data_IF_297038831890
#
_entry.id   IF_297038831890
#
_cell.length_a   1.000
_cell.length_b   1.000
_cell.length_c   1.000
_cell.angle_alpha   90.00
_cell.angle_beta   90.00
_cell.angle_gamma   90.00
#
_symmetry.space_group_name_H-M   'P 1'
#
loop_
_entity.id
_entity.type
_entity.pdbx_description
1 polymer ?
#
# COMPACT_ATOMS: atom_id res chain seq x y z
N UNK A 1 -13.14 20.64 16.78
CA UNK A 1 -11.73 20.74 16.10
C UNK A 1 -11.32 19.29 15.70
N UNK A 2 -11.14 18.73 14.38
CA UNK A 2 -10.86 17.70 14.59
C UNK A 2 -9.31 17.45 13.79
N UNK A 3 -8.21 17.40 14.55
CA UNK A 3 -6.61 17.25 14.19
C UNK A 3 -6.62 16.70 12.70
N UNK A 4 -6.74 18.19 12.13
CA UNK A 4 -6.68 17.33 10.08
C UNK A 4 -5.12 16.18 10.37
N UNK A 5 -5.16 14.72 9.88
CA UNK A 5 -3.79 14.18 9.62
C UNK A 5 -4.01 13.66 8.46
N UNK A 6 -3.02 13.80 7.81
CA UNK A 6 -2.44 12.88 6.36
C UNK A 6 -2.27 11.53 6.45
N UNK A 7 -3.15 10.97 6.15
CA UNK A 7 -3.39 9.03 5.69
C UNK A 7 -2.26 8.53 4.05
N UNK A 8 -1.41 8.06 4.31
CA UNK A 8 -1.33 7.09 2.25
C UNK A 8 -1.73 6.19 2.63
N UNK A 9 -2.78 6.14 1.60
CA UNK A 9 -3.65 4.75 1.17
C UNK A 9 -2.39 3.78 0.55
N UNK A 10 -2.50 2.59 0.31
CA UNK A 10 -1.31 1.88 -0.72
C UNK A 10 -2.73 0.77 -0.76
N UNK A 11 -2.63 0.70 -2.12
CA UNK A 11 -3.69 -0.87 -2.52
C UNK A 11 -3.33 -0.86 -3.86
N UNK A 12 -3.20 -1.97 -4.83
CA UNK A 12 -3.10 -2.34 -5.83
C UNK A 12 -3.30 -3.41 -6.42
N UNK A 13 -3.30 -3.75 -8.22
CA UNK A 13 -3.30 -5.24 -8.68
C UNK A 13 -4.29 -5.46 -8.83
N UNK A 14 -5.21 -5.65 -7.96
CA UNK A 14 -6.68 -6.55 -7.95
C UNK A 14 -8.17 -5.28 -7.58
N UNK A 15 -9.40 -5.47 -7.85
CA UNK A 15 -10.89 -5.00 -7.05
C UNK A 15 -10.36 -5.41 -6.13
N UNK A 16 -10.60 -6.47 -5.60
CA UNK A 16 -10.51 -6.95 -4.05
C UNK A 16 -9.65 -5.83 -3.26
N UNK A 17 -8.79 -5.49 -3.72
CA UNK A 17 -8.09 -4.72 -2.92
C UNK A 17 -7.99 -3.16 -2.71
N UNK A 18 -8.36 -2.78 -4.12
CA UNK A 18 -8.63 -0.85 -4.71
C UNK A 18 -9.49 -0.67 -4.10
N UNK A 19 -11.04 -1.21 -4.12
CA UNK A 19 -12.23 -0.86 -3.74
C UNK A 19 -12.49 -0.57 -2.34
N UNK A 20 -12.03 -1.52 -1.86
CA UNK A 20 -12.10 -1.55 -0.41
C UNK A 20 -11.39 -0.54 0.44
N UNK A 21 -10.01 -0.33 -0.12
CA UNK A 21 -9.09 0.66 0.13
C UNK A 21 -9.71 2.06 -0.30
N UNK A 22 -10.47 2.23 -1.30
CA UNK A 22 -11.17 3.69 -1.79
C UNK A 22 -11.85 3.97 -0.82
N UNK A 23 -12.93 3.06 -0.67
CA UNK A 23 -13.86 3.08 0.35
C UNK A 23 -13.17 3.87 1.85
N UNK A 24 -12.17 3.23 2.54
CA UNK A 24 -11.93 4.01 3.67
C UNK A 24 -11.11 4.88 3.12
N UNK A 25 -10.44 5.00 1.82
CA UNK A 25 -10.09 6.77 1.96
C UNK A 25 -10.79 7.84 2.08
N UNK A 26 -12.09 7.51 1.23
CA UNK A 26 -13.45 8.51 0.95
C UNK A 26 -13.82 8.67 2.25
N UNK A 27 -14.09 8.02 3.56
CA UNK A 27 -14.32 8.03 4.62
C UNK A 27 -13.57 9.08 5.88
N UNK A 28 -11.96 8.69 5.60
CA UNK A 28 -10.71 9.43 5.91
C UNK A 28 -10.89 10.83 5.40
N UNK A 29 -11.62 11.07 4.11
CA UNK A 29 -12.02 12.61 3.62
C UNK A 29 -12.78 13.12 4.28
N UNK A 30 -14.50 12.39 4.20
CA UNK A 30 -15.59 12.54 4.92
C UNK A 30 -15.47 13.41 6.39
N UNK A 31 -14.24 12.43 7.25
CA UNK A 31 -14.23 12.90 8.61
C UNK A 31 -12.57 14.18 8.49
N UNK A 32 -12.62 14.42 7.42
CA UNK A 32 -11.80 16.56 7.14
C UNK A 32 -9.96 16.03 7.57
N UNK A 33 -9.62 14.59 6.61
CA UNK A 33 -8.42 13.81 6.87
C UNK A 33 -8.23 14.22 5.49
N UNK A 34 -6.45 14.73 5.17
CA UNK A 34 -5.83 14.70 4.15
C UNK A 34 -5.60 13.21 3.76
N UNK A 35 -5.89 12.58 2.41
CA UNK A 35 -5.67 11.53 1.74
C UNK A 35 -4.78 11.11 0.83
N UNK A 36 -3.83 10.35 0.61
CA UNK A 36 -3.09 9.85 -0.53
C UNK A 36 -3.02 8.91 -0.79
N UNK A 37 -2.70 8.80 -1.92
CA UNK A 37 -2.43 7.22 -2.64
C UNK A 37 -1.10 6.71 -3.14
N UNK A 38 -0.60 5.74 -2.84
CA UNK A 38 0.59 4.84 -3.14
C UNK A 38 0.25 3.81 -4.39
N UNK A 39 0.19 3.91 -5.46
CA UNK A 39 -0.14 3.08 -6.21
C UNK A 39 1.47 2.39 -7.28
N UNK A 40 1.02 1.16 -8.41
CA UNK A 40 1.87 1.10 -8.95
C UNK A 40 1.41 1.28 -10.56
N UNK A 41 2.66 1.64 -11.18
CA UNK A 41 2.79 2.15 -12.89
C UNK A 41 2.21 1.12 -13.43
N UNK A 42 1.24 1.12 -14.24
CA UNK A 42 0.26 0.18 -14.94
C UNK A 42 -0.81 -1.05 -14.23
N UNK A 43 -0.69 -0.42 -13.29
CA UNK A 43 -1.94 -1.11 -12.37
C UNK A 43 -3.12 -0.42 -12.55
N UNK A 44 -4.10 -1.09 -11.84
CA UNK A 44 -5.94 -1.02 -11.70
C UNK A 44 -5.57 0.31 -10.82
N UNK A 45 -5.46 0.45 -10.11
CA UNK A 45 -5.44 1.60 -9.35
C UNK A 45 -4.95 2.81 -9.86
N UNK A 46 -3.87 3.01 -11.16
CA UNK A 46 -3.49 3.94 -11.62
C UNK A 46 -4.80 5.04 -12.15
N UNK A 47 -5.77 3.70 -13.02
CA UNK A 47 -6.90 4.17 -13.53
C UNK A 47 -7.79 5.11 -12.87
N UNK A 48 -8.16 4.03 -11.56
CA UNK A 48 -9.32 4.39 -10.89
C UNK A 48 -8.74 5.52 -9.81
N UNK A 49 -8.06 5.68 -9.11
CA UNK A 49 -7.55 6.67 -8.41
C UNK A 49 -7.62 7.76 -9.08
N UNK A 50 -6.45 7.84 -10.32
CA UNK A 50 -6.46 9.07 -11.13
C UNK A 50 -7.91 9.66 -11.64
N UNK A 51 -8.94 9.24 -11.44
CA UNK A 51 -10.28 10.03 -11.95
C UNK A 51 -10.98 10.34 -10.54
N UNK A 52 -10.10 9.83 -9.33
CA UNK A 52 -10.57 10.79 -7.96
C UNK A 52 -9.91 12.01 -8.04
N UNK A 53 -10.30 12.87 -6.35
CA UNK A 53 -9.70 14.15 -6.32
C UNK A 53 -8.35 13.68 -5.09
N UNK A 54 -8.11 12.22 -5.29
CA UNK A 54 -7.02 11.92 -4.12
C UNK A 54 -5.92 11.42 -5.32
N UNK A 55 -4.93 12.42 -4.47
CA UNK A 55 -3.35 12.87 -4.99
C UNK A 55 -2.81 11.13 -5.25
N UNK A 56 -2.24 10.57 -6.27
CA UNK A 56 -1.32 9.48 -6.76
C UNK A 56 0.08 9.65 -6.57
N UNK A 57 0.41 8.93 -6.13
CA UNK A 57 1.94 8.67 -6.64
C UNK A 57 2.05 6.96 -6.94
N UNK A 58 2.86 6.94 -7.97
CA UNK A 58 3.47 5.92 -8.45
C UNK A 58 4.91 5.24 -8.62
N UNK A 59 4.94 4.12 -7.94
CA UNK A 59 5.89 3.53 -8.34
C UNK A 59 5.86 2.21 -9.47
N UNK A 60 7.17 1.70 -9.63
CA UNK A 60 7.33 0.99 -10.60
C UNK A 60 7.98 -0.42 -9.55
N UNK A 61 6.78 -0.98 -9.52
CA UNK A 61 6.61 -2.18 -9.21
C UNK A 61 5.68 -2.97 -9.53
N UNK A 62 5.98 -4.29 -10.07
CA UNK A 62 4.90 -5.44 -10.51
C UNK A 62 5.38 -7.32 -10.20
N UNK A 63 4.43 -7.64 -10.15
CA UNK A 63 4.71 -9.20 -9.90
C UNK A 63 5.31 -9.91 -10.83
N UNK A 64 5.97 -11.10 -10.13
CA UNK A 64 7.23 -11.59 -11.00
C UNK A 64 6.37 -12.62 -11.68
N UNK A 65 5.72 -13.16 -11.30
CA UNK A 65 4.67 -14.50 -11.71
C UNK A 65 4.83 -14.53 -13.36
N UNK A 66 5.35 -15.41 -13.94
CA UNK A 66 5.37 -15.58 -15.09
C UNK A 66 6.50 -14.99 -16.19
N UNK A 67 7.07 -14.30 -15.27
CA UNK A 67 8.62 -13.89 -15.98
C UNK A 67 9.60 -14.46 -16.05
N UNK A 68 10.54 -14.61 -17.42
CA UNK A 68 11.42 -15.62 -17.37
C UNK A 68 12.73 -15.40 -16.52
N UNK A 69 13.69 -16.03 -16.47
CA UNK A 69 14.80 -16.59 -15.62
C UNK A 69 16.01 -14.52 -15.31
N UNK A 70 15.59 -14.41 -16.68
CA UNK A 70 16.40 -12.90 -16.76
C UNK A 70 15.49 -11.82 -15.61
N UNK A 71 14.35 -11.78 -15.87
CA UNK A 71 13.57 -10.98 -15.15
C UNK A 71 13.73 -11.68 -13.29
N UNK A 72 13.77 -12.42 -13.13
CA UNK A 72 14.21 -13.19 -11.74
C UNK A 72 15.33 -12.19 -11.19
N UNK A 73 16.20 -12.48 -11.99
CA UNK A 73 17.88 -11.89 -11.55
C UNK A 73 17.90 -10.54 -11.29
N UNK A 74 16.74 -9.65 -11.89
CA UNK A 74 16.53 -7.99 -12.12
C UNK A 74 15.67 -7.83 -10.83
N UNK A 75 15.03 -8.58 -10.49
CA UNK A 75 14.34 -9.08 -9.25
C UNK A 75 14.21 -7.95 -8.01
N UNK A 76 15.62 -8.28 -7.23
CA UNK A 76 15.93 -7.12 -6.51
C UNK A 76 16.61 -5.51 -6.32
N UNK A 77 17.29 -5.90 -8.00
CA UNK A 77 17.50 -4.22 -8.44
C UNK A 77 16.06 -3.43 -8.57
N UNK A 78 15.07 -3.98 -9.34
CA UNK A 78 13.71 -3.40 -9.05
C UNK A 78 13.02 -3.11 -8.03
N UNK A 79 13.73 -4.40 -6.94
CA UNK A 79 12.51 -3.66 -5.63
C UNK A 79 13.21 -2.82 -4.84
N UNK A 80 14.77 -2.80 -4.94
CA UNK A 80 15.52 -1.78 -4.52
C UNK A 80 15.10 -0.30 -5.08
N UNK A 81 14.94 -0.26 -6.69
CA UNK A 81 14.45 0.89 -6.70
C UNK A 81 12.83 1.28 -6.44
N UNK A 82 11.88 0.14 -5.82
CA UNK A 82 10.52 0.61 -5.55
C UNK A 82 10.87 0.95 -4.41
N UNK A 83 11.48 0.62 -4.02
CA UNK A 83 11.77 0.39 -1.99
C UNK A 83 12.56 2.23 -1.79
N UNK A 84 13.49 2.86 -2.82
CA UNK A 84 14.12 3.97 -3.03
C UNK A 84 12.67 5.10 -3.63
N UNK A 85 11.91 4.61 -4.47
CA UNK A 85 10.66 5.52 -4.88
C UNK A 85 9.64 5.71 -3.82
N UNK A 86 9.49 4.84 -2.91
CA UNK A 86 8.70 4.69 -2.02
C UNK A 86 8.76 5.51 -0.63
N UNK A 87 9.94 4.93 -0.45
CA UNK A 87 10.99 6.05 0.77
C UNK A 87 10.86 7.55 0.85
N UNK A 88 11.25 7.83 -0.61
CA UNK A 88 11.22 9.55 -1.19
C UNK A 88 9.90 9.63 -0.97
N UNK A 89 8.27 9.23 -1.39
CA UNK A 89 7.03 9.51 -1.65
C UNK A 89 6.82 9.76 0.15
N UNK A 90 7.11 8.48 0.45
CA UNK A 90 6.42 8.78 1.96
C UNK A 90 7.30 9.74 3.00
N UNK A 91 8.59 10.08 2.52
CA UNK A 91 9.33 11.62 3.45
C UNK A 91 8.83 12.68 2.83
N UNK A 92 8.42 12.42 1.72
CA UNK A 92 7.67 14.17 1.05
C UNK A 92 6.32 14.11 1.59
N UNK A 93 5.35 13.20 1.54
CA UNK A 93 3.64 13.00 1.96
C UNK A 93 4.40 13.45 3.55
N UNK A 94 4.78 12.65 4.03
CA UNK A 94 4.97 13.04 6.05
C UNK A 94 3.60 12.51 6.03
N UNK A 95 3.19 11.26 6.52
CA UNK A 95 1.57 11.29 6.14
C UNK A 95 2.08 10.68 7.62
N UNK A 96 0.64 10.76 8.75
CA UNK A 96 0.69 10.51 10.12
C UNK A 96 0.79 8.70 9.98
N UNK A 97 -0.21 8.34 9.03
CA UNK A 97 0.04 7.19 9.19
C UNK A 97 -0.34 6.05 7.66
N UNK A 98 0.15 5.23 7.43
CA UNK A 98 0.65 4.48 6.49
C UNK A 98 -0.71 3.14 6.58
N UNK A 99 -1.81 3.16 5.20
CA UNK A 99 -2.62 2.04 5.46
C UNK A 99 -2.56 1.20 3.63
N UNK A 100 -1.74 -0.15 4.77
CA UNK A 100 -1.61 -0.90 3.43
C UNK A 100 -2.62 -1.96 3.46
N UNK A 101 -3.06 -2.65 1.97
CA UNK A 101 -4.52 -3.45 1.90
C UNK A 101 -4.02 -4.29 1.18
N UNK A 102 -2.81 -4.48 0.62
CA UNK A 102 -2.63 -5.52 -0.39
C UNK A 102 -2.58 -5.48 -2.10
N UNK A 103 -1.91 -6.03 -2.41
CA UNK A 103 -1.00 -5.76 -3.62
C UNK A 103 0.23 -5.49 -3.68
N UNK A 104 1.26 -5.64 -4.79
CA UNK A 104 2.55 -5.55 -4.71
C UNK A 104 3.15 -4.02 -4.41
N UNK A 105 2.41 -3.34 -4.72
CA UNK A 105 2.91 -1.60 -3.83
C UNK A 105 2.70 -1.68 -2.86
N UNK A 106 2.13 -2.35 -1.71
CA UNK A 106 2.02 -2.45 -0.37
C UNK A 106 3.22 -3.00 0.41
N UNK A 107 3.93 -3.80 -0.46
CA UNK A 107 5.19 -4.09 -0.09
C UNK A 107 6.76 -3.32 0.16
N UNK A 108 6.93 -2.75 -0.65
CA UNK A 108 7.60 -1.57 -0.99
C UNK A 108 7.21 -0.30 0.00
N UNK A 109 5.87 -0.18 -0.03
CA UNK A 109 5.59 1.17 0.57
C UNK A 109 5.61 1.11 2.30
N UNK A 110 4.98 -0.26 2.28
CA UNK A 110 4.82 -0.56 3.71
C UNK A 110 6.28 -0.70 4.51
N UNK A 111 7.36 -1.08 3.74
CA UNK A 111 8.92 -1.12 4.74
C UNK A 111 9.46 0.27 4.19
N UNK A 112 8.84 1.07 3.58
CA UNK A 112 9.25 2.49 3.65
C UNK A 112 8.74 3.51 4.87
N UNK A 113 7.51 2.89 5.24
CA UNK A 113 6.76 3.41 6.13
C UNK A 113 7.53 3.34 7.79
N UNK A 114 8.13 1.91 7.67
CA UNK A 114 8.82 1.62 8.65
C UNK A 114 10.43 2.03 8.76
N UNK A 115 10.49 2.40 7.71
CA UNK A 115 12.14 2.80 6.99
C UNK A 115 11.75 4.44 7.82
N UNK A 116 11.04 4.95 7.70
CA UNK A 116 10.54 6.59 7.68
C UNK A 116 9.82 6.94 9.52
N UNK A 117 9.82 5.64 10.17
CA UNK A 117 9.33 5.60 11.35
C UNK A 117 7.69 6.21 11.68
N UNK A 118 6.92 5.53 10.65
CA UNK A 118 5.46 5.97 10.33
C UNK A 118 4.67 5.06 10.48
N UNK A 119 3.62 4.86 11.29
CA UNK A 119 2.82 3.73 11.71
C UNK A 119 2.04 3.38 10.73
N UNK A 120 2.56 2.04 10.74
CA UNK A 120 2.19 0.92 9.55
C UNK A 120 1.01 0.49 9.68
N UNK A 121 -0.43 0.39 9.19
CA UNK A 121 -1.76 -0.30 9.61
C UNK A 121 -1.80 -0.79 8.19
N UNK A 122 -2.27 -2.73 8.77
CA UNK A 122 -2.36 -3.52 7.78
C UNK A 122 -3.78 -4.25 7.73
N UNK A 123 -4.20 -4.04 6.62
CA UNK A 123 -5.71 -4.44 6.55
C UNK A 123 -5.89 -5.64 5.60
N UNK A 124 -6.02 -7.05 5.76
CA UNK A 124 -6.20 -8.37 4.96
C UNK A 124 -8.35 -8.17 4.94
N UNK A 125 -8.44 -7.80 3.64
CA UNK A 125 -10.20 -8.38 3.59
C UNK A 125 -10.62 -9.95 3.09
N UNK A 126 -9.06 -11.02 2.74
CA UNK A 126 -9.60 -11.99 2.44
C UNK A 126 -9.41 -12.56 3.80
N UNK A 127 -10.23 -14.18 3.29
CA UNK A 127 -9.80 -15.22 4.39
C UNK A 127 -8.96 -15.61 4.67
N UNK A 128 -7.74 -15.61 3.09
CA UNK A 128 -6.56 -15.97 3.52
C UNK A 128 -5.84 -14.78 3.13
N UNK A 129 -4.37 -14.47 4.13
CA UNK A 129 -3.93 -13.23 4.09
C UNK A 129 -2.79 -13.45 2.85
N UNK A 130 -2.51 -12.51 1.93
CA UNK A 130 -1.93 -12.58 0.88
C UNK A 130 -0.08 -12.37 1.36
N UNK A 131 0.83 -12.94 0.20
CA UNK A 131 2.29 -12.40 0.64
C UNK A 131 2.63 -11.43 1.26
N UNK A 132 2.58 -10.73 0.97
CA UNK A 132 2.85 -9.21 0.92
C UNK A 132 2.30 -8.71 2.39
N UNK A 133 1.56 -9.04 2.73
CA UNK A 133 0.59 -8.70 4.09
C UNK A 133 0.67 -9.51 5.13
N UNK A 134 1.02 -10.80 4.62
CA UNK A 134 1.97 -11.78 5.61
C UNK A 134 3.75 -11.35 6.10
N UNK A 135 4.52 -10.57 5.03
CA UNK A 135 5.22 -10.19 5.23
C UNK A 135 5.79 -8.59 6.46
N UNK A 136 4.50 -7.79 5.94
CA UNK A 136 4.54 -6.86 6.24
C UNK A 136 3.61 -6.85 7.90
N UNK A 137 3.31 -7.80 8.27
CA UNK A 137 2.69 -8.23 9.93
C UNK A 137 3.65 -7.61 10.70
N UNK A 138 4.85 -7.97 10.75
CA UNK A 138 6.17 -7.79 11.20
C UNK A 138 6.42 -6.76 11.46
N UNK A 139 6.41 -5.59 10.51
CA UNK A 139 6.71 -4.19 10.50
C UNK A 139 5.23 -3.33 11.19
N UNK A 140 4.08 -3.98 10.78
CA UNK A 140 3.00 -3.24 11.26
C UNK A 140 2.49 -2.71 12.58
N UNK A 141 1.93 -1.73 13.01
CA UNK A 141 1.68 -1.07 14.00
C UNK A 141 0.21 -2.02 14.77
N UNK A 142 -0.40 -1.69 13.48
CA UNK A 142 -1.60 -2.91 13.52
C UNK A 142 -2.03 -3.66 12.87
N UNK A 143 -2.57 -4.39 13.13
CA UNK A 143 -2.82 -5.38 12.32
C UNK A 143 -4.37 -5.62 12.17
N UNK A 144 -5.52 -5.69 11.23
CA UNK A 144 -7.00 -5.42 11.28
C UNK A 144 -7.15 -6.56 10.14
N UNK A 145 -8.06 -7.60 10.52
CA UNK A 145 -8.81 -8.65 9.41
C UNK A 145 -10.30 -8.54 9.48
N UNK A 146 -10.71 -8.58 8.19
CA UNK A 146 -12.50 -9.04 7.76
C UNK A 146 -12.55 -10.37 8.37
N UNK A 147 -11.84 -11.21 8.19
CA UNK A 147 -11.75 -12.69 8.68
C UNK A 147 -11.00 -13.23 9.62
N UNK A 148 -11.30 -13.62 10.96
CA UNK A 148 -10.61 -13.96 11.96
C UNK A 148 -9.94 -15.13 11.17
N UNK A 149 -8.47 -14.87 11.62
CA UNK A 149 -7.31 -15.87 11.44
C UNK A 149 -6.66 -16.19 10.11
N UNK A 150 -7.12 -14.76 8.99
CA UNK A 150 -6.40 -14.56 7.79
C UNK A 150 -5.10 -14.74 7.69
N UNK A 151 -4.80 -14.57 8.58
CA UNK A 151 -2.78 -14.64 8.82
C UNK A 151 -2.27 -15.95 9.05
N UNK A 152 -2.83 -16.84 9.31
CA UNK A 152 -3.13 -18.74 9.85
C UNK A 152 -2.60 -17.84 11.49
N UNK A 153 -3.28 -18.79 12.28
CA UNK A 153 -3.09 -19.52 13.83
C UNK A 153 -2.11 -20.28 13.50
#
# INVERSE_FOLDING_TARGET
>A
MTDKRRFLMMAGGTGGHVFPALATARQLQDKGHEVFWLGSRGGMEERLIGETDIPLSLIQVSGLRGKGRLALLMAPFRLMRALGQAFTIVRTIRPHCVIGMGGFVTGPGGLSAWLNRVPLVIHEQNAIAGMTNRILVRFAHTVLEAFPGSFGT
#
